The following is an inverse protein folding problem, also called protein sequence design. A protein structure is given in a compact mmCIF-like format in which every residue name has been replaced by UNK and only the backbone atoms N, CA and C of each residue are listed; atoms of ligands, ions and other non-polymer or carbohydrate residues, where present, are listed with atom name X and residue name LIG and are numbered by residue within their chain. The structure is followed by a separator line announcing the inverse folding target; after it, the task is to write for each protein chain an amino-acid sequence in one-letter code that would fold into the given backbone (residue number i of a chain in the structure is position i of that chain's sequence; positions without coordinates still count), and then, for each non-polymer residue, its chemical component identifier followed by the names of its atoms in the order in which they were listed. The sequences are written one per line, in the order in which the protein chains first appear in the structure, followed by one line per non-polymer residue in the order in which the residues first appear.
data_IF_109723141937
#
_entry.id   IF_109723141937
#
_cell.length_a   1.000
_cell.length_b   1.000
_cell.length_c   1.000
_cell.angle_alpha   90.00
_cell.angle_beta   90.00
_cell.angle_gamma   90.00
#
_symmetry.space_group_name_H-M   'P 1'
#
loop_
_entity.id
_entity.type
_entity.pdbx_description
1 polymer ?
#
# COMPACT_ATOMS: atom_id res chain seq x y z
N UNK A 1 2.85 8.32 -22.89
CA UNK A 1 4.33 7.18 -23.07
C UNK A 1 4.09 6.93 -21.52
N UNK A 2 4.25 5.48 -21.74
CA UNK A 2 3.96 4.22 -20.73
C UNK A 2 5.22 3.80 -20.46
N UNK A 3 6.13 4.33 -19.21
CA UNK A 3 7.24 3.69 -18.68
C UNK A 3 6.86 2.31 -18.29
N UNK A 4 7.53 0.60 -18.67
CA UNK A 4 7.33 -0.42 -18.46
C UNK A 4 8.76 -0.66 -17.33
N UNK A 5 9.00 -0.05 -15.86
CA UNK A 5 10.43 -0.56 -15.39
C UNK A 5 9.57 -2.39 -15.18
N UNK A 6 11.39 -2.61 -14.60
CA UNK A 6 11.74 -4.34 -14.21
C UNK A 6 11.10 -4.59 -12.83
N UNK A 7 11.36 -3.27 -12.17
CA UNK A 7 10.78 -3.51 -10.55
C UNK A 7 9.77 -2.10 -10.64
N UNK A 8 9.40 -2.02 -9.59
CA UNK A 8 8.94 -0.88 -8.64
C UNK A 8 8.67 -1.30 -7.39
N UNK A 9 9.45 0.44 -7.00
CA UNK A 9 9.03 -0.26 -5.27
C UNK A 9 8.11 0.76 -5.10
N UNK A 10 7.17 1.04 -3.86
CA UNK A 10 6.07 1.94 -3.77
C UNK A 10 5.75 1.66 -2.03
N UNK A 11 5.62 2.74 -1.51
CA UNK A 11 5.38 2.73 -0.28
C UNK A 11 3.78 2.60 0.07
N UNK A 12 3.53 1.70 0.39
CA UNK A 12 1.93 1.69 1.24
C UNK A 12 1.35 1.83 2.46
N UNK A 13 0.39 2.03 2.40
CA UNK A 13 -0.48 2.64 3.77
C UNK A 13 -0.84 1.62 4.49
N UNK A 14 -0.03 1.14 5.08
CA UNK A 14 0.13 0.02 6.30
C UNK A 14 -1.49 -0.22 7.22
N UNK A 15 -1.54 0.84 8.14
CA UNK A 15 -2.94 0.59 9.04
C UNK A 15 -4.18 0.24 7.87
N UNK A 16 -3.67 0.17 6.74
CA UNK A 16 -5.41 -0.11 6.31
C UNK A 16 -5.43 -2.18 6.11
N UNK A 17 -4.44 -2.28 6.62
CA UNK A 17 -4.25 -4.12 6.98
C UNK A 17 -3.97 -4.44 5.36
N UNK A 18 -3.99 -6.12 5.48
CA UNK A 18 -4.26 -6.72 4.63
C UNK A 18 -5.39 -6.96 3.88
N UNK A 19 -6.86 -6.40 4.17
CA UNK A 19 -7.88 -6.67 3.73
C UNK A 19 -8.03 -5.91 2.41
N UNK A 20 -7.88 -4.82 3.19
CA UNK A 20 -8.56 -3.12 2.80
C UNK A 20 -7.99 -3.15 1.17
N UNK A 21 -8.72 -3.06 0.42
CA UNK A 21 -8.06 -3.22 -1.36
C UNK A 21 -9.02 -0.86 -1.80
N UNK A 22 -8.45 -0.18 -0.77
CA UNK A 22 -8.32 1.64 -0.74
C UNK A 22 -7.10 2.16 -1.01
N UNK A 23 -7.66 3.47 -1.29
CA UNK A 23 -7.24 4.67 -1.81
C UNK A 23 -7.57 5.81 -0.93
N UNK A 24 -6.92 6.95 -0.89
CA UNK A 24 -7.76 8.33 -0.59
C UNK A 24 -8.23 8.61 -2.38
N UNK A 25 -9.04 9.54 -2.11
CA UNK A 25 -9.51 10.34 -2.88
C UNK A 25 -8.56 11.05 -4.17
N UNK A 26 -8.56 10.86 -5.04
CA UNK A 26 -7.33 11.55 -6.32
C UNK A 26 -7.90 13.51 -6.18
N UNK A 27 -7.31 14.26 -5.80
CA UNK A 27 -7.04 15.78 -5.69
C UNK A 27 -5.36 15.70 -6.54
N UNK A 28 -5.77 17.47 -7.35
CA UNK A 28 -4.04 17.64 -7.66
C UNK A 28 -3.83 19.11 -6.23
N UNK A 29 -4.61 19.56 -5.50
CA UNK A 29 -4.79 19.81 -4.11
C UNK A 29 -4.59 19.35 -2.96
N UNK A 30 -4.30 17.62 -3.21
CA UNK A 30 -4.31 17.31 -1.74
C UNK A 30 -2.60 17.51 -0.82
N UNK A 31 -3.13 17.80 0.49
CA UNK A 31 -2.36 18.18 1.17
C UNK A 31 -2.11 17.64 2.82
N UNK A 32 -1.44 16.53 3.07
CA UNK A 32 -1.73 15.48 4.25
C UNK A 32 -1.66 16.50 5.33
N UNK A 33 -1.47 17.70 5.35
CA UNK A 33 -0.75 18.50 6.55
C UNK A 33 -2.57 19.26 7.05
N UNK A 34 -3.33 19.36 5.91
CA UNK A 34 -4.92 19.83 6.26
C UNK A 34 -5.42 19.08 7.20
N UNK A 35 -5.11 17.92 7.59
CA UNK A 35 -5.68 16.97 8.15
C UNK A 35 -5.18 17.03 9.52
N UNK A 36 -3.83 17.88 9.82
CA UNK A 36 -3.43 17.46 10.75
C UNK A 36 -4.18 18.03 12.21
N UNK A 37 -5.33 18.64 12.31
CA UNK A 37 -5.48 19.52 13.66
C UNK A 37 -6.25 18.03 14.52
N UNK A 38 -6.29 16.90 14.09
CA UNK A 38 -7.18 15.60 14.39
C UNK A 38 -5.93 14.78 15.04
N UNK A 39 -4.45 15.10 14.59
CA UNK A 39 -3.33 13.95 14.88
C UNK A 39 -3.73 12.17 14.15
N UNK A 40 -4.46 12.60 13.19
CA UNK A 40 -5.05 11.58 12.32
C UNK A 40 -4.14 11.59 10.67
N UNK A 41 -3.80 12.94 10.51
CA UNK A 41 -3.02 13.62 9.47
C UNK A 41 -2.12 12.98 8.60
N UNK A 42 -0.91 12.33 9.36
CA UNK A 42 -0.10 11.69 8.67
C UNK A 42 -0.16 10.20 8.12
N UNK A 43 -1.75 9.58 8.66
CA UNK A 43 -2.17 8.51 8.31
C UNK A 43 -3.13 8.41 6.95
N UNK A 44 -3.84 9.56 6.77
CA UNK A 44 -4.91 9.80 5.71
C UNK A 44 -3.89 10.31 4.12
N UNK A 45 -3.79 9.27 3.53
CA UNK A 45 -2.70 9.41 2.92
C UNK A 45 -2.83 8.15 1.66
N UNK A 46 -2.35 7.95 0.54
CA UNK A 46 -1.72 6.79 -0.32
C UNK A 46 -2.85 5.42 -0.23
N UNK A 47 -2.64 4.70 -0.67
CA UNK A 47 -2.98 3.66 -0.72
C UNK A 47 -2.93 2.54 -0.04
N UNK A 48 -3.85 1.04 -0.22
CA UNK A 48 -3.42 0.05 1.22
C UNK A 48 -2.50 -0.73 -0.10
N UNK A 49 -1.69 -2.08 0.18
CA UNK A 49 -1.12 -2.98 -0.35
C UNK A 49 -1.99 -3.74 -1.31
N UNK A 50 -3.57 -4.16 -0.74
CA UNK A 50 -4.13 -4.87 -1.77
C UNK A 50 -4.21 -4.27 -2.79
N UNK A 51 -4.73 -2.82 -2.33
CA UNK A 51 -5.12 -2.04 -3.95
C UNK A 51 -3.69 -2.21 -4.57
N UNK A 52 -2.60 -1.89 -4.35
CA UNK A 52 -1.13 -1.88 -5.22
C UNK A 52 -1.30 -2.95 -5.50
N UNK A 53 -1.41 -4.15 -5.53
CA UNK A 53 -1.25 -5.68 -6.19
C UNK A 53 -2.35 -5.89 -6.62
N UNK A 54 -3.82 -5.47 -6.31
CA UNK A 54 -4.45 -5.46 -7.76
C UNK A 54 -4.25 -4.72 -8.74
N UNK A 55 -3.95 -3.38 -8.40
CA UNK A 55 -3.42 -2.46 -9.92
C UNK A 55 -1.90 -2.80 -10.62
N UNK A 56 -1.16 -3.39 -9.76
CA UNK A 56 -0.30 -4.19 -10.17
C UNK A 56 -0.39 -5.31 -11.45
N UNK A 57 -1.15 -5.92 -10.93
CA UNK A 57 -1.56 -7.85 -11.51
C UNK A 57 -2.34 -6.75 -13.00
N UNK A 58 -3.40 -6.19 -12.88
CA UNK A 58 -3.43 -5.70 -14.33
C UNK A 58 -2.39 -4.58 -15.29
N UNK A 59 -1.93 -4.21 -14.33
CA UNK A 59 -0.44 -3.81 -15.24
C UNK A 59 0.69 -4.91 -14.86
N UNK A 60 0.76 -5.76 -15.08
CA UNK A 60 1.34 -7.23 -15.48
C UNK A 60 2.59 -7.29 -14.49
N UNK A 61 2.44 -6.65 -13.73
CA UNK A 61 3.31 -6.99 -12.09
C UNK A 61 2.83 -7.63 -11.16
N UNK A 62 3.52 -8.37 -10.16
CA UNK A 62 3.41 -9.69 -9.09
C UNK A 62 3.97 -8.61 -8.02
N UNK A 63 3.98 -8.53 -6.51
CA UNK A 63 4.48 -8.46 -5.74
C UNK A 63 5.42 -9.67 -5.26
N UNK A 64 6.26 -9.47 -4.97
CA UNK A 64 7.31 -9.98 -4.58
C UNK A 64 8.01 -10.25 -3.30
N UNK A 65 7.49 -9.02 -2.23
CA UNK A 65 7.71 -8.44 -1.02
C UNK A 65 7.52 -7.44 -0.50
N UNK A 66 7.79 -7.11 0.87
CA UNK A 66 8.31 -6.25 1.62
C UNK A 66 9.70 -5.31 1.98
N UNK A 67 9.76 -4.38 2.27
CA UNK A 67 10.80 -4.56 3.42
C UNK A 67 10.84 -4.36 4.98
N UNK A 68 11.38 -4.93 5.72
CA UNK A 68 11.75 -5.41 7.05
C UNK A 68 10.29 -4.77 7.86
N UNK A 69 10.22 -3.11 7.51
CA UNK A 69 9.47 -2.30 8.36
C UNK A 69 8.19 -2.62 7.70
N UNK A 70 7.62 -3.43 6.66
CA UNK A 70 6.39 -3.78 6.26
C UNK A 70 5.37 -2.69 5.53
N UNK A 71 6.02 -0.96 4.71
CA UNK A 71 5.69 0.06 4.55
C UNK A 71 6.04 0.16 3.01
N UNK A 72 7.12 -0.59 2.85
CA UNK A 72 7.84 -0.41 1.09
C UNK A 72 7.43 -2.10 0.78
N UNK A 73 6.78 -1.95 -0.44
CA UNK A 73 6.82 -3.19 -1.39
C UNK A 73 7.03 -3.19 -2.73
N UNK A 74 7.78 -4.08 -2.95
CA UNK A 74 8.37 -4.56 -3.98
C UNK A 74 7.51 -5.56 -5.50
N UNK A 75 7.16 -4.43 -6.99
CA UNK A 75 6.61 -5.44 -7.60
C UNK A 75 7.80 -5.94 -8.25
N UNK A 76 7.68 -7.19 -9.60
CA UNK A 76 8.54 -7.22 -10.68
C UNK A 76 7.43 -7.58 -11.61
N UNK A 77 7.81 -7.07 -12.87
CA UNK A 77 6.95 -7.40 -14.20
C UNK A 77 7.04 -8.80 -14.54
N UNK A 78 5.86 -9.03 -14.73
CA UNK A 78 5.30 -11.21 -15.22
C UNK A 78 6.72 -10.94 -16.09
N UNK A 79 6.98 -12.51 -15.75
CA UNK A 79 7.99 -12.99 -17.04
C UNK A 79 9.49 -13.09 -16.90
N UNK A 80 9.57 -12.22 -15.60
CA UNK A 80 11.13 -11.48 -15.15
C UNK A 80 11.60 -12.40 -13.86
N UNK A 81 12.41 -13.11 -13.45
CA UNK A 81 13.05 -13.78 -12.03
C UNK A 81 11.90 -14.57 -11.48
N UNK A 82 10.42 -15.12 -11.90
CA UNK A 82 9.80 -15.78 -11.17
C UNK A 82 10.21 -17.14 -10.53
N UNK A 83 11.14 -17.61 -10.73
CA UNK A 83 11.68 -18.52 -9.84
C UNK A 83 12.50 -18.50 -9.27
N UNK A 84 13.18 -16.82 -8.37
CA UNK A 84 14.60 -16.34 -7.45
C UNK A 84 13.14 -15.39 -6.85
N UNK A 85 12.19 -14.85 -7.47
CA UNK A 85 11.27 -14.41 -6.63
C UNK A 85 9.47 -14.27 -7.40
N UNK A 86 9.08 -15.68 -6.04
CA UNK A 86 8.12 -15.79 -6.69
C UNK A 86 7.50 -15.08 -6.32
N UNK A 87 5.91 -14.81 -6.99
CA UNK A 87 4.81 -13.97 -6.27
C UNK A 87 4.21 -14.16 -4.58
N UNK A 88 4.05 -13.26 -3.53
CA UNK A 88 4.05 -13.26 -2.42
C UNK A 88 2.63 -13.09 -2.13
N UNK A 89 2.09 -13.50 -1.46
CA UNK A 89 0.49 -12.45 -0.79
C UNK A 89 1.05 -11.22 -0.11
N UNK A 90 -0.18 -10.83 -0.20
CA UNK A 90 -0.19 -9.39 0.57
C UNK A 90 0.20 -10.09 1.99
N UNK A 91 -0.92 -10.68 2.68
CA UNK A 91 -0.95 -10.80 4.13
C UNK A 91 0.87 -11.52 4.62
N UNK A 92 1.71 -12.24 3.88
CA UNK A 92 2.91 -11.98 4.04
C UNK A 92 3.59 -10.64 4.49
N UNK A 93 3.30 -9.67 4.09
CA UNK A 93 4.00 -8.20 4.07
C UNK A 93 3.12 -7.64 5.76
N UNK A 94 2.37 -8.41 6.36
CA UNK A 94 1.72 -7.65 7.52
C UNK A 94 2.06 -8.59 9.13
N UNK A 95 3.11 -9.08 8.72
CA UNK A 95 3.38 -9.97 10.11
C UNK A 95 4.44 -9.13 10.93
N UNK A 96 4.53 -8.18 11.31
CA UNK A 96 5.55 -7.41 11.93
C UNK A 96 4.29 -6.42 13.06
N UNK A 97 5.08 -6.08 14.04
CA UNK A 97 4.25 -5.65 15.43
C UNK A 97 3.95 -3.85 14.91
N UNK A 98 4.75 -3.91 13.76
CA UNK A 98 4.28 -2.21 13.49
C UNK A 98 3.41 -2.11 12.55
N UNK A 99 2.96 -2.68 12.13
CA UNK A 99 1.33 -2.68 11.18
C UNK A 99 0.51 -3.20 11.63
N UNK A 100 0.69 -4.26 13.09
CA UNK A 100 -0.52 -4.35 13.83
C UNK A 100 -0.75 -3.09 14.92
N UNK A 101 0.18 -2.90 15.64
CA UNK A 101 0.72 -1.35 16.07
C UNK A 101 -0.51 0.14 15.21
N UNK A 102 -0.34 0.15 13.98
CA UNK A 102 -0.84 0.86 13.26
C UNK A 102 -1.97 0.52 13.08
N UNK A 103 -2.43 -0.79 12.46
CA UNK A 103 -4.28 -1.14 12.66
C UNK A 103 -4.81 -1.33 13.53
N UNK A 104 -4.46 -1.29 14.73
CA UNK A 104 -5.00 -0.87 16.37
C UNK A 104 -5.21 0.47 16.71
N UNK A 105 -4.48 1.27 16.57
CA UNK A 105 -3.83 2.38 17.06
C UNK A 105 -4.02 3.84 15.93
N UNK A 106 -3.58 4.05 14.58
CA UNK A 106 -4.00 4.75 13.76
C UNK A 106 -5.00 4.76 12.91
N UNK A 107 -5.29 3.62 12.18
CA UNK A 107 -6.31 3.04 11.40
C UNK A 107 -8.10 3.85 11.87
N UNK A 108 -8.29 3.51 13.74
CA UNK A 108 -9.47 4.26 14.06
C UNK A 108 -9.52 5.51 13.66
N UNK A 109 -8.54 6.15 13.17
CA UNK A 109 -8.18 7.73 13.53
C UNK A 109 -8.69 8.56 12.09
N UNK A 110 -8.58 7.45 11.33
CA UNK A 110 -8.99 7.76 9.31
C UNK A 110 -9.95 7.19 8.95
N UNK A 111 -10.65 5.86 9.94
CA UNK A 111 -11.41 4.91 9.24
C UNK A 111 -12.98 5.44 8.52
N UNK A 112 -13.44 6.72 9.62
CA UNK A 112 -14.68 7.65 8.72
C UNK A 112 -13.68 8.39 8.05
N UNK A 113 -13.12 8.42 7.50
CA UNK A 113 -12.74 9.77 6.50
C UNK A 113 -12.79 8.37 4.97
N UNK A 114 -12.89 9.55 3.73
CA UNK A 114 -13.48 9.26 2.41
C UNK A 114 -12.68 8.32 1.84
N UNK A 115 -12.68 7.22 1.55
CA UNK A 115 -11.94 6.10 1.18
C UNK A 115 -12.54 5.42 -0.36
N UNK A 116 -11.57 5.24 -1.13
CA UNK A 116 -11.83 4.84 -2.99
C UNK A 116 -12.01 3.12 -2.86
N UNK A 117 -12.35 2.23 -3.10
CA UNK A 117 -12.19 0.72 -3.35
C UNK A 117 -11.54 0.85 -4.71
N UNK A 118 -10.42 -0.27 -4.84
CA UNK A 118 -9.84 -0.10 -5.66
C UNK A 118 -10.24 -1.84 -6.63
#
# INVERSE_FOLDING_TARGET
NVIQPHVILVEYQDILGPEKSWTIPYSTDFNPKAYSANKASNNYCGASLQAFATLGRQKGYRLVGCNKGGWNAFFIRAGLGEEELPEVTVESCFKYEWNKYGMENHFPLVEEMEWIEV
#
